data_IF_396873972130
#
_entry.id   IF_396873972130
#
_cell.length_a   1.000
_cell.length_b   1.000
_cell.length_c   1.000
_cell.angle_alpha   90.00
_cell.angle_beta   90.00
_cell.angle_gamma   90.00
#
_symmetry.space_group_name_H-M   'P 1'
#
loop_
_entity.id
_entity.type
_entity.pdbx_description
1 polymer ?
#
# COMPACT_ATOMS: atom_id res chain seq x y z
N UNK A 1 -6.43 -2.64 6.46
CA UNK A 1 -6.24 -3.62 7.17
C UNK A 1 -5.43 -4.61 5.99
N UNK A 2 -6.27 -5.29 5.40
CA UNK A 2 -5.50 -6.46 4.53
C UNK A 2 -5.17 -5.88 3.30
N UNK A 3 -5.11 -4.85 2.53
CA UNK A 3 -4.62 -4.20 1.75
C UNK A 3 -3.16 -3.52 2.21
N UNK A 4 -2.76 -3.17 3.25
CA UNK A 4 -1.66 -2.98 3.85
C UNK A 4 -0.79 -3.79 4.37
N UNK A 5 -1.48 -4.78 5.25
CA UNK A 5 -0.59 -6.30 5.32
C UNK A 5 -0.16 -7.25 4.17
N UNK A 6 -1.42 -7.43 3.19
CA UNK A 6 -0.57 -8.12 1.91
C UNK A 6 0.06 -7.33 1.25
N UNK A 7 0.17 -6.35 1.13
CA UNK A 7 1.24 -5.52 0.05
C UNK A 7 2.29 -5.43 1.03
N UNK A 8 2.59 -5.41 2.17
CA UNK A 8 4.39 -5.21 2.40
C UNK A 8 4.52 -6.51 2.73
N UNK A 9 3.55 -7.69 3.11
CA UNK A 9 4.23 -9.53 2.98
C UNK A 9 4.80 -9.53 1.26
N UNK A 10 3.97 -9.12 0.59
CA UNK A 10 4.32 -9.74 -0.72
C UNK A 10 6.15 -9.07 -1.05
N UNK A 11 6.81 -8.63 -0.16
CA UNK A 11 8.14 -8.06 -0.40
C UNK A 11 8.79 -9.34 0.46
N UNK A 12 8.26 -10.05 0.88
CA UNK A 12 9.03 -11.42 1.68
C UNK A 12 9.34 -12.13 0.38
N UNK A 13 8.77 -12.33 -0.52
CA UNK A 13 9.04 -12.90 -1.84
C UNK A 13 10.47 -12.63 -2.12
N UNK A 14 11.13 -11.52 -2.18
CA UNK A 14 12.70 -11.24 -2.11
C UNK A 14 13.46 -11.95 -1.35
N UNK A 15 13.20 -12.29 0.25
CA UNK A 15 13.57 -13.01 0.97
C UNK A 15 13.85 -14.90 0.63
N UNK A 16 12.95 -14.83 -0.19
CA UNK A 16 12.54 -16.25 -0.09
C UNK A 16 13.31 -16.77 -1.50
N UNK A 17 13.44 -15.30 -2.57
CA UNK A 17 14.02 -15.63 -4.01
C UNK A 17 15.72 -15.82 -3.64
N UNK A 18 16.15 -15.14 -2.78
CA UNK A 18 17.32 -15.29 -2.10
C UNK A 18 17.94 -16.61 -1.46
N UNK A 19 16.79 -17.53 -0.75
CA UNK A 19 17.18 -18.26 0.32
C UNK A 19 16.90 -19.74 -0.90
N UNK A 20 16.15 -19.66 -1.84
CA UNK A 20 15.75 -20.63 -2.78
C UNK A 20 17.02 -20.52 -4.17
N UNK A 21 17.77 -19.39 -4.38
CA UNK A 21 18.50 -19.62 -5.11
C UNK A 21 17.86 -19.13 -6.14
N UNK A 22 16.63 -18.90 -6.43
CA UNK A 22 15.69 -18.24 -7.71
C UNK A 22 16.62 -16.60 -7.92
N UNK A 23 17.01 -15.95 -6.94
CA UNK A 23 17.84 -14.67 -7.45
C UNK A 23 19.07 -14.78 -8.64
N UNK A 24 20.00 -16.08 -8.51
CA UNK A 24 20.63 -16.26 -9.15
C UNK A 24 19.87 -16.74 -10.58
N UNK A 25 19.01 -17.30 -10.54
CA UNK A 25 18.35 -17.80 -11.87
C UNK A 25 17.77 -16.18 -12.75
N UNK A 26 17.38 -15.67 -12.08
CA UNK A 26 16.74 -14.45 -12.50
C UNK A 26 17.98 -13.13 -12.90
N UNK A 27 19.09 -13.45 -12.62
CA UNK A 27 20.28 -12.28 -13.28
C UNK A 27 20.58 -12.86 -14.05
N UNK A 28 20.51 -14.08 -14.22
CA UNK A 28 20.93 -14.50 -15.62
C UNK A 28 19.97 -14.49 -16.98
N UNK A 29 19.31 -14.07 -16.41
CA UNK A 29 18.38 -13.90 -17.79
C UNK A 29 18.31 -12.29 -18.41
N UNK A 30 17.93 -11.82 -19.87
CA UNK A 30 18.44 -10.79 -20.50
C UNK A 30 17.81 -9.56 -20.29
N UNK A 31 17.56 -9.31 -18.71
CA UNK A 31 16.91 -8.10 -18.79
C UNK A 31 17.30 -7.19 -17.65
N UNK A 32 16.50 -6.55 -17.36
CA UNK A 32 17.12 -5.08 -16.13
C UNK A 32 16.99 -5.51 -14.67
N UNK A 33 17.86 -5.46 -13.73
CA UNK A 33 17.50 -5.63 -12.23
C UNK A 33 16.05 -4.71 -11.83
N UNK A 34 16.50 -3.74 -12.55
CA UNK A 34 14.78 -2.58 -12.51
C UNK A 34 13.64 -3.11 -13.08
N UNK A 35 13.79 -3.74 -14.61
CA UNK A 35 12.35 -4.72 -14.46
C UNK A 35 12.22 -5.56 -13.50
N UNK A 36 12.66 -6.53 -13.14
CA UNK A 36 12.23 -7.56 -12.18
C UNK A 36 11.79 -7.04 -10.85
N UNK A 37 12.35 -5.55 -10.20
CA UNK A 37 11.49 -5.23 -9.37
C UNK A 37 10.27 -4.70 -9.30
N UNK A 38 10.29 -3.97 -10.61
CA UNK A 38 8.90 -3.51 -10.97
C UNK A 38 7.71 -4.86 -11.35
N UNK A 39 8.63 -5.75 -12.03
CA UNK A 39 7.40 -6.49 -12.00
C UNK A 39 7.00 -7.40 -10.81
N UNK A 40 7.93 -6.95 -10.13
CA UNK A 40 7.29 -8.02 -8.30
C UNK A 40 6.53 -6.88 -7.66
N UNK A 41 6.95 -5.53 -8.01
CA UNK A 41 6.19 -4.73 -7.69
C UNK A 41 4.36 -4.81 -7.88
N UNK A 42 4.14 -4.65 -9.42
CA UNK A 42 3.22 -4.75 -9.60
C UNK A 42 2.55 -5.73 -9.95
N UNK A 43 2.42 -7.19 -9.72
CA UNK A 43 2.85 -8.53 -9.29
C UNK A 43 1.84 -8.80 -8.18
N UNK A 44 2.76 -8.12 -7.06
CA UNK A 44 2.57 -7.83 -5.58
C UNK A 44 0.89 -7.51 -5.15
N UNK A 45 1.31 -6.12 -5.51
CA UNK A 45 0.25 -4.91 -6.13
C UNK A 45 -1.35 -5.38 -6.54
N UNK A 46 -0.72 -6.21 -7.73
CA UNK A 46 -1.99 -6.85 -8.26
C UNK A 46 -2.57 -7.92 -6.86
N UNK A 47 -2.01 -8.53 -7.00
CA UNK A 47 -2.55 -9.67 -5.98
C UNK A 47 -2.94 -9.20 -4.40
N UNK A 48 -2.65 -8.03 -4.27
CA UNK A 48 -3.43 -7.12 -2.93
C UNK A 48 -4.92 -6.55 -3.19
N UNK A 49 -4.58 -5.73 -4.77
CA UNK A 49 -5.65 -4.73 -5.24
C UNK A 49 -6.81 -6.19 -5.16
N UNK A 50 -6.25 -7.16 -5.93
CA UNK A 50 -7.66 -8.45 -6.21
C UNK A 50 -8.40 -8.50 -5.02
N UNK A 51 -7.40 -9.11 -4.11
CA UNK A 51 -7.83 -9.36 -2.35
C UNK A 51 -8.75 -7.89 -1.96
N UNK A 52 -8.46 -7.03 -2.16
CA UNK A 52 -8.86 -5.47 -1.68
C UNK A 52 -10.79 -4.92 -2.36
N UNK A 53 -10.65 -5.99 -3.95
CA UNK A 53 -11.93 -6.00 -4.67
C UNK A 53 -12.57 -6.93 -4.21
N UNK A 54 -12.32 -8.70 -3.42
CA UNK A 54 -13.09 -9.28 -3.01
C UNK A 54 -13.41 -8.59 -1.47
N UNK A 55 -12.95 -8.38 -0.48
CA UNK A 55 -13.49 -7.66 0.46
C UNK A 55 -14.37 -6.05 0.30
N UNK A 56 -14.03 -5.64 -1.17
CA UNK A 56 -14.92 -4.68 -1.31
C UNK A 56 -16.26 -5.28 -1.94
N UNK A 57 -15.88 -6.19 -2.54
CA UNK A 57 -17.30 -6.90 -2.93
C UNK A 57 -18.48 -7.45 -1.18
N UNK A 58 -17.26 -8.30 -0.77
CA UNK A 58 -18.36 -8.81 0.17
C UNK A 58 -19.00 -7.63 0.94
N UNK A 59 -18.51 -6.85 1.36
CA UNK A 59 -19.18 -5.67 2.16
C UNK A 59 -20.03 -5.12 1.38
N UNK A 60 -19.99 -5.14 0.17
CA UNK A 60 -21.35 -4.43 -0.64
C UNK A 60 -22.36 -5.81 -0.32
N UNK A 61 -22.30 -7.20 -0.65
CA UNK A 61 -23.57 -7.45 -0.03
C UNK A 61 -23.61 -7.75 1.23
N UNK A 62 -23.19 -7.56 1.78
CA UNK A 62 -23.25 -6.99 3.26
C UNK A 62 -23.96 -6.10 3.30
N UNK A 63 -24.52 -5.04 2.62
CA UNK A 63 -25.18 -3.85 2.33
C UNK A 63 -24.72 -2.73 3.04
N UNK A 64 -23.35 -2.59 2.97
CA UNK A 64 -22.33 -1.50 3.17
C UNK A 64 -22.83 -0.57 2.27
N UNK A 65 -22.93 -0.74 1.34
CA UNK A 65 -23.05 0.29 -0.11
C UNK A 65 -24.52 0.44 -0.38
N UNK A 66 -25.14 1.42 -0.78
CA UNK A 66 -26.46 1.37 -1.87
C UNK A 66 -26.04 1.29 -2.89
N UNK A 67 -26.53 0.50 -3.97
CA UNK A 67 -26.51 -0.09 -5.16
C UNK A 67 -26.80 1.30 -5.65
N UNK A 68 -26.20 2.45 -6.55
CA UNK A 68 -26.27 3.18 -7.59
C UNK A 68 -25.40 3.62 -8.51
N UNK A 69 -25.31 4.14 -9.65
CA UNK A 69 -24.41 4.34 -10.73
C UNK A 69 -23.59 4.92 -10.32
N UNK A 70 -23.61 5.95 -9.68
CA UNK A 70 -22.60 6.75 -8.90
C UNK A 70 -21.54 5.56 -7.89
N UNK A 71 -22.09 4.78 -7.49
CA UNK A 71 -21.18 3.72 -6.87
C UNK A 71 -20.68 2.76 -7.58
N UNK A 72 -20.74 2.72 -8.76
CA UNK A 72 -20.05 1.65 -9.66
C UNK A 72 -19.03 2.43 -10.27
N UNK A 73 -19.28 3.71 -10.70
CA UNK A 73 -17.99 4.50 -11.21
C UNK A 73 -17.01 4.96 -9.99
N UNK A 74 -17.18 5.32 -8.46
CA UNK A 74 -16.44 5.26 -7.36
C UNK A 74 -16.12 3.81 -7.39
N UNK A 75 -15.96 2.63 -7.43
CA UNK A 75 -15.53 1.52 -7.17
C UNK A 75 -14.49 1.34 -8.21
N UNK A 76 -14.90 1.96 -9.42
CA UNK A 76 -13.81 1.57 -10.74
C UNK A 76 -12.17 3.09 -10.09
N UNK A 77 -12.85 3.95 -9.98
CA UNK A 77 -11.58 4.62 -9.15
C UNK A 77 -11.34 3.85 -7.80
N UNK A 78 -12.09 3.49 -7.40
CA UNK A 78 -11.78 2.92 -6.02
C UNK A 78 -10.33 1.65 -6.18
N UNK A 79 -10.50 0.64 -7.27
CA UNK A 79 -9.33 0.19 -7.79
C UNK A 79 -8.48 0.61 -7.89
N UNK A 80 -8.29 1.90 -8.69
CA UNK A 80 -6.95 2.69 -9.55
C UNK A 80 -6.47 3.17 -8.02
N UNK A 81 -7.05 3.50 -7.27
CA UNK A 81 -6.58 4.31 -5.86
C UNK A 81 -6.05 3.06 -5.07
N UNK A 82 -6.53 1.63 -4.93
CA UNK A 82 -6.07 0.66 -4.11
C UNK A 82 -4.71 -0.07 -4.84
N UNK A 83 -4.62 -0.18 -6.47
CA UNK A 83 -3.43 -0.07 -7.18
C UNK A 83 -2.55 0.74 -7.03
N UNK A 84 -2.70 1.54 -7.02
CA UNK A 84 -1.18 2.95 -6.10
C UNK A 84 -0.94 3.10 -4.84
N UNK A 85 -1.86 2.65 -3.92
CA UNK A 85 -1.58 2.48 -2.39
C UNK A 85 -0.52 1.07 -2.10
N UNK A 86 -1.02 -0.01 -2.83
CA UNK A 86 -0.60 -1.31 -2.94
C UNK A 86 0.63 -1.40 -3.19
N UNK A 87 0.97 -0.72 -4.46
CA UNK A 87 2.41 -0.46 -5.12
C UNK A 87 3.20 0.16 -4.24
N UNK A 88 3.11 1.12 -3.64
CA UNK A 88 3.78 1.93 -2.26
C UNK A 88 3.96 1.27 -1.60
N UNK A 89 3.38 0.36 -0.97
CA UNK A 89 3.64 -0.58 0.38
C UNK A 89 4.18 -1.69 -0.25
N UNK A 90 4.24 -2.67 -1.28
CA UNK A 90 4.64 -3.72 -2.02
C UNK A 90 5.95 -2.95 -2.11
N UNK A 91 6.46 -1.57 -2.82
CA UNK A 91 7.63 -0.69 -3.06
C UNK A 91 8.67 -1.08 -1.45
N UNK A 92 7.62 -0.53 -0.61
CA UNK A 92 7.89 -0.81 1.06
C UNK A 92 8.71 -2.01 1.72
N UNK A 93 7.79 -2.85 1.45
CA UNK A 93 7.93 -4.46 1.18
C UNK A 93 9.01 -5.01 0.79
N UNK A 94 9.48 -4.48 -0.52
CA UNK A 94 10.80 -4.68 -1.17
C UNK A 94 12.04 -4.30 -0.68
N UNK A 95 11.72 -2.97 -0.33
CA UNK A 95 12.93 -2.55 0.47
C UNK A 95 13.07 -3.02 1.45
N UNK A 96 12.59 -3.47 2.59
CA UNK A 96 12.64 -3.74 3.61
C UNK A 96 13.12 -5.39 3.54
N UNK A 97 12.58 -6.17 2.80
CA UNK A 97 13.45 -7.82 2.30
C UNK A 97 14.64 -7.35 1.42
N UNK A 98 14.55 -6.59 1.06
CA UNK A 98 15.91 -6.40 0.38
C UNK A 98 17.34 -6.23 1.18
N UNK A 99 17.15 -5.71 2.63
CA UNK A 99 18.30 -5.41 3.41
C UNK A 99 18.17 -6.46 4.56
N UNK A 100 17.55 -7.18 4.48
CA UNK A 100 16.73 -8.48 5.81
C UNK A 100 17.17 -9.74 4.99
N UNK A 101 18.29 -10.68 5.32
CA UNK A 101 18.24 -12.12 4.95
C UNK A 101 17.28 -12.80 5.42
N UNK A 102 17.07 -12.62 7.28
CA UNK A 102 15.71 -13.98 7.66
C UNK A 102 14.04 -13.47 7.51
N UNK A 103 13.69 -14.06 7.77
CA UNK A 103 12.22 -14.10 7.59
C UNK A 103 11.99 -13.39 8.78
N UNK A 104 12.26 -13.53 10.26
CA UNK A 104 11.63 -13.30 11.60
C UNK A 104 11.99 -12.34 11.52
N UNK A 105 13.18 -11.52 10.90
CA UNK A 105 13.42 -10.21 11.41
C UNK A 105 13.05 -9.32 10.13
N UNK A 106 12.64 -9.43 9.26
CA UNK A 106 11.50 -9.17 8.56
C UNK A 106 9.94 -9.09 8.99
N UNK A 107 9.64 -10.36 9.32
CA UNK A 107 8.33 -10.05 10.62
C UNK A 107 8.22 -9.35 11.28
N UNK A 108 9.01 -9.28 12.05
CA UNK A 108 9.59 -8.07 13.51
C UNK A 108 9.49 -6.93 12.94
N UNK A 109 10.05 -6.29 11.88
CA UNK A 109 10.20 -5.15 11.33
C UNK A 109 8.88 -4.28 10.87
N UNK A 110 8.49 -5.37 9.83
CA UNK A 110 7.10 -4.95 8.57
C UNK A 110 6.27 -4.46 10.18
N UNK A 111 5.85 -5.81 10.59
CA UNK A 111 4.85 -5.71 12.42
C UNK A 111 5.19 -4.38 13.00
N UNK A 112 6.14 -4.06 13.42
CA UNK A 112 6.36 -2.97 13.95
C UNK A 112 5.87 -1.72 13.12
N UNK A 113 6.34 -1.32 11.66
CA UNK A 113 6.34 -0.36 10.75
C UNK A 113 4.36 -0.38 10.45
N UNK A 114 4.12 -1.29 10.44
CA UNK A 114 2.64 -1.12 9.76
C UNK A 114 1.78 -0.78 10.94
N UNK A 115 2.16 -1.62 12.51
CA UNK A 115 1.07 -1.10 13.72
C UNK A 115 0.91 -0.16 13.46
N UNK A 116 1.59 1.21 13.75
CA UNK A 116 1.52 2.24 13.86
C UNK A 116 0.47 2.99 12.93
N UNK A 117 1.60 2.54 11.47
CA UNK A 117 0.65 3.34 10.30
C UNK A 117 -0.99 2.99 10.25
N UNK A 118 -1.19 1.50 10.63
CA UNK A 118 -2.39 0.97 10.93
C UNK A 118 -3.77 1.86 11.52
N UNK A 119 -2.42 1.93 13.25
CA UNK A 119 -3.45 2.71 14.00
C UNK A 119 -3.80 4.23 13.56
N UNK A 120 -2.51 4.83 13.08
CA UNK A 120 -2.96 6.47 12.57
C UNK A 120 -3.17 6.30 11.19
N UNK A 121 -4.00 5.40 10.57
CA UNK A 121 -4.65 5.75 9.15
C UNK A 121 -6.06 6.42 9.33
N UNK A 122 -6.26 6.62 10.31
CA UNK A 122 -7.86 7.36 10.53
C UNK A 122 -9.16 6.26 10.28
N UNK A 123 -8.98 4.83 9.90
CA UNK A 123 -9.68 3.69 9.97
C UNK A 123 -10.73 3.46 11.57
N UNK A 124 -9.68 4.11 12.37
CA UNK A 124 -10.25 3.11 13.90
C UNK A 124 -10.94 4.82 14.31
N UNK A 125 -10.47 5.77 13.98
CA UNK A 125 -10.90 7.07 15.06
C UNK A 125 -11.13 8.21 14.03
N UNK A 126 -12.14 8.78 13.48
CA UNK A 126 -12.08 9.67 12.32
C UNK A 126 -11.29 11.02 12.87
N UNK A 127 -10.73 11.36 12.23
CA UNK A 127 -9.43 12.81 12.44
C UNK A 127 -10.21 14.13 13.15
N UNK A 128 -11.19 14.15 13.18
CA UNK A 128 -11.99 15.60 13.75
C UNK A 128 -12.56 15.34 14.99
N UNK A 129 -12.47 14.03 15.87
CA UNK A 129 -12.61 13.74 16.94
C UNK A 129 -11.16 13.42 17.87
N UNK A 130 -10.30 13.49 17.03
CA UNK A 130 -8.88 12.98 17.63
C UNK A 130 -8.07 14.30 18.18
N UNK A 131 -7.38 14.14 19.52
CA UNK A 131 -7.20 15.19 20.29
C UNK A 131 -5.71 16.05 19.00
N UNK A 132 -5.28 17.21 19.31
CA UNK A 132 -4.23 17.72 18.29
C UNK A 132 -3.00 16.68 17.70
N UNK A 133 -2.53 16.48 19.20
CA UNK A 133 -1.20 15.62 18.97
C UNK A 133 -1.36 14.58 18.45
N UNK A 134 -2.12 13.59 18.22
CA UNK A 134 -2.91 12.72 17.04
C UNK A 134 -3.23 12.84 15.87
N UNK A 135 -3.63 14.30 15.67
CA UNK A 135 -4.15 15.22 14.23
C UNK A 135 -3.21 15.13 13.51
N UNK A 136 -2.06 15.62 14.55
CA UNK A 136 -0.83 16.23 13.19
C UNK A 136 -0.24 14.43 13.02
N UNK A 137 -0.07 13.64 13.85
CA UNK A 137 0.52 12.32 13.71
C UNK A 137 0.15 11.56 12.34
N UNK A 138 -1.45 11.54 12.16
CA UNK A 138 -2.45 11.25 11.54
C UNK A 138 -1.83 11.77 10.33
N UNK A 139 -1.81 12.68 9.91
CA UNK A 139 -1.12 13.40 8.67
C UNK A 139 -0.11 13.47 8.30
N UNK A 140 0.63 12.95 9.15
CA UNK A 140 2.01 12.38 8.71
C UNK A 140 1.86 10.91 8.01
N UNK A 141 1.25 10.42 8.22
CA UNK A 141 1.04 8.77 7.88
C UNK A 141 0.50 8.42 6.14
N UNK A 142 0.94 8.13 5.60
CA UNK A 142 0.45 8.26 3.96
C UNK A 142 -0.96 7.17 3.82
N UNK A 143 -0.85 6.01 4.49
CA UNK A 143 -1.91 5.34 4.53
C UNK A 143 -3.22 6.04 5.27
N UNK A 144 -3.05 6.98 5.74
CA UNK A 144 -4.39 7.78 6.26
C UNK A 144 -4.88 8.67 4.80
N UNK A 145 -4.26 8.97 3.95
CA UNK A 145 -4.82 9.73 2.72
C UNK A 145 -4.92 8.72 1.57
N UNK A 146 -4.61 7.48 1.86
CA UNK A 146 -4.95 6.06 0.90
C UNK A 146 -6.51 5.70 1.61
N UNK A 147 -6.92 5.84 2.76
CA UNK A 147 -8.29 5.52 3.29
C UNK A 147 -8.87 6.73 2.72
N UNK A 148 -8.70 8.18 2.86
CA UNK A 148 -9.37 9.52 2.66
C UNK A 148 -9.16 9.01 1.08
N UNK A 149 -8.41 8.72 0.19
CA UNK A 149 -8.84 8.67 -1.25
C UNK A 149 -10.64 7.35 -1.59
N UNK A 150 -10.04 6.47 -0.35
CA UNK A 150 -10.81 5.32 -0.74
C UNK A 150 -12.48 6.01 -0.29
N UNK A 151 -13.00 6.49 0.52
CA UNK A 151 -13.53 7.10 1.01
C UNK A 151 -14.37 7.97 0.70
N UNK A 152 -13.69 8.54 -0.63
CA UNK A 152 -14.09 9.49 -1.41
C UNK A 152 -14.64 8.92 -2.80
N UNK A 153 -13.78 7.63 -3.56
CA UNK A 153 -14.47 6.56 -3.84
C UNK A 153 -15.39 6.54 -4.09
N UNK A 154 -15.80 5.85 -2.37
CA UNK A 154 -16.97 5.04 -2.70
C UNK A 154 -18.27 5.80 -1.55
N UNK A 155 -17.84 6.77 -0.73
CA UNK A 155 -18.84 7.58 0.02
C UNK A 155 -18.95 8.86 -0.67
N UNK A 156 -18.66 9.40 -1.54
CA UNK A 156 -18.62 10.77 -2.53
C UNK A 156 -18.00 11.74 -1.21
N UNK A 157 -17.74 11.25 0.43
CA UNK A 157 -17.29 11.67 1.07
C UNK A 157 -15.85 12.00 1.88
N UNK A 158 -14.99 12.54 2.20
CA UNK A 158 -14.07 12.78 2.80
C UNK A 158 -14.05 13.17 4.24
N UNK A 159 -12.75 13.51 4.88
CA UNK A 159 -12.51 14.55 6.35
C UNK A 159 -13.17 15.96 5.82
N UNK A 160 -13.58 16.50 7.03
CA UNK A 160 -13.77 17.73 6.51
C UNK A 160 -12.70 18.54 6.86
N UNK A 161 -11.95 18.31 7.89
CA UNK A 161 -10.67 18.64 8.14
C UNK A 161 -9.71 19.15 6.90
N UNK A 162 -9.61 18.46 5.84
CA UNK A 162 -8.83 18.11 4.59
C UNK A 162 -9.82 19.44 3.05
N UNK A 163 -10.71 19.79 3.79
CA UNK A 163 -12.09 20.22 2.88
C UNK A 163 -12.00 19.66 1.88
N UNK A 164 -12.96 20.40 0.57
CA UNK A 164 -13.93 19.98 -0.54
C UNK A 164 -12.26 19.57 -1.60
N UNK A 165 -10.63 19.90 -1.19
CA UNK A 165 -10.06 19.64 -2.40
C UNK A 165 -8.92 18.58 -1.61
N UNK A 166 -10.04 17.86 -0.59
CA UNK A 166 -9.09 16.65 0.16
C UNK A 166 -8.60 15.69 -0.73
N UNK A 167 -9.40 15.20 -1.63
CA UNK A 167 -9.13 14.09 -2.49
C UNK A 167 -7.55 14.62 -3.36
N UNK A 168 -7.68 16.01 -3.89
CA UNK A 168 -6.72 16.15 -4.71
C UNK A 168 -5.17 16.19 -3.78
N UNK A 169 -5.36 16.79 -2.50
CA UNK A 169 -3.72 16.46 -1.55
C UNK A 169 -3.88 15.21 -1.54
N UNK A 170 -4.57 14.40 -1.28
CA UNK A 170 -4.30 13.20 -0.62
C UNK A 170 -3.92 12.29 -2.00
N UNK A 171 -4.51 12.73 -3.30
CA UNK A 171 -4.27 11.90 -4.27
C UNK A 171 -2.45 12.32 -4.43
N UNK A 172 -2.38 13.59 -4.14
CA UNK A 172 -0.72 13.96 -4.54
C UNK A 172 0.06 13.18 -3.52
N UNK A 173 0.07 13.10 -2.45
CA UNK A 173 0.55 12.61 -1.25
C UNK A 173 0.70 11.07 -1.45
N UNK A 174 -0.34 10.19 -2.16
CA UNK A 174 -0.47 8.90 -2.01
C UNK A 174 0.71 9.41 -3.53
N UNK A 175 0.79 9.43 -4.18
CA UNK A 175 1.82 9.51 -5.53
C UNK A 175 2.88 9.96 -5.08
N UNK A 176 3.25 10.46 -4.29
CA UNK A 176 4.69 11.47 -4.02
C UNK A 176 5.32 9.90 -2.87
N UNK A 177 4.58 9.36 -1.96
CA UNK A 177 4.86 7.90 -1.36
C UNK A 177 5.25 7.04 -2.25
N UNK A 178 3.95 6.59 -3.21
CA UNK A 178 4.03 5.33 -4.24
C UNK A 178 5.60 5.69 -4.57
N UNK A 179 5.87 6.80 -5.59
CA UNK A 179 7.10 7.07 -6.37
C UNK A 179 8.40 7.11 -5.60
N UNK A 180 8.44 7.04 -4.39
CA UNK A 180 9.78 7.17 -3.19
C UNK A 180 9.66 5.95 -2.79
N UNK A 181 8.76 4.97 -2.07
CA UNK A 181 8.68 3.62 -1.97
C UNK A 181 9.07 2.71 -3.45
N UNK A 182 8.44 2.93 -4.06
CA UNK A 182 9.22 1.85 -5.49
C UNK A 182 10.42 2.41 -5.69
N UNK A 183 10.63 3.71 -6.09
CA UNK A 183 12.03 3.97 -6.10
C UNK A 183 13.22 3.64 -4.72
N UNK A 184 13.08 3.27 -3.56
CA UNK A 184 13.76 3.11 -2.52
C UNK A 184 14.03 1.77 -2.75
N UNK A 185 12.39 0.61 -2.87
CA UNK A 185 13.03 -0.49 -3.43
C UNK A 185 13.52 -0.95 -4.47
N UNK A 186 13.52 -0.11 -5.22
CA UNK A 186 14.40 -0.49 -6.63
C UNK A 186 15.74 -0.66 -6.12
N UNK A 187 16.41 0.72 -5.54
CA UNK A 187 17.67 1.21 -5.12
C UNK A 187 18.09 0.43 -4.36
N UNK A 188 16.89 -0.53 -3.25
CA UNK A 188 17.80 -1.10 -1.92
C UNK A 188 18.05 -2.42 -2.25
N UNK A 189 16.79 -3.07 -3.70
CA UNK A 189 17.34 -4.35 -3.97
C UNK A 189 18.53 -3.95 -5.42
N UNK A 190 19.15 -3.06 -6.21
CA UNK A 190 20.05 -3.36 -6.61
C UNK A 190 21.43 -3.09 -6.11
N UNK A 191 21.41 -2.69 -5.26
CA UNK A 191 22.74 -2.95 -4.04
C UNK A 191 22.49 -4.01 -3.32
N UNK A 192 21.69 -4.91 -3.00
CA UNK A 192 21.90 -5.74 -2.12
C UNK A 192 22.85 -7.13 -2.89
N UNK A 193 23.59 -7.26 -2.47
CA UNK A 193 24.75 -8.14 -2.59
C UNK A 193 24.56 -9.82 -2.68
N UNK A 194 24.33 -10.46 -3.61
CA UNK A 194 24.25 -11.34 -3.65
C UNK A 194 25.28 -12.66 -3.34
#
# INVERSE_FOLDING_TARGET
>A
MGLLFGSVFSGVSVIFDRQFGFMKEMLVAPVSRTSIIVGKIFGGATTATIQGIILMAVAGVMGAFTPSLTFVAGAFAAIGVMLLITSGFVGLGVAIGSTLNDFHAFQLLSTFVMWPMFMLSGVFFPIDVAPLPLQVAMLCDPMFYGVELLRWCLLGAGSPLLGPLGWLISLGVVIIFDALMVGLGTYFFSRAQI
#
